data_IF_447585602090
#
_entry.id   IF_447585602090
#
_cell.length_a   1.000
_cell.length_b   1.000
_cell.length_c   1.000
_cell.angle_alpha   90.00
_cell.angle_beta   90.00
_cell.angle_gamma   90.00
#
_symmetry.space_group_name_H-M   'P 1'
#
loop_
_entity.id
_entity.type
_entity.pdbx_description
1 polymer ?
#
# COMPACT_ATOMS: atom_id res chain seq x y z
N UNK A 1 11.08 -5.03 -18.79
CA UNK A 1 11.94 -4.10 -19.33
C UNK A 1 12.67 -4.49 -18.03
N UNK A 2 14.03 -4.63 -18.61
CA UNK A 2 15.12 -5.30 -17.25
C UNK A 2 16.00 -4.04 -17.22
N UNK A 3 15.44 -2.73 -16.09
CA UNK A 3 16.45 -1.62 -15.41
C UNK A 3 17.58 -2.11 -15.09
N UNK A 4 18.77 -1.44 -14.97
CA UNK A 4 20.15 -1.19 -13.81
C UNK A 4 19.33 -1.75 -12.42
N UNK A 5 18.48 -0.76 -12.20
CA UNK A 5 17.69 -1.18 -10.85
C UNK A 5 17.02 -2.43 -10.35
N UNK A 6 16.51 -3.21 -11.27
CA UNK A 6 15.94 -4.41 -11.09
C UNK A 6 17.06 -5.48 -10.86
N UNK A 7 18.40 -5.35 -11.20
CA UNK A 7 19.84 -6.28 -10.98
C UNK A 7 20.15 -5.77 -9.51
N UNK A 8 20.25 -4.53 -8.65
CA UNK A 8 20.80 -4.29 -7.58
C UNK A 8 19.62 -4.72 -6.08
N UNK A 9 20.31 -5.57 -5.70
CA UNK A 9 19.67 -5.68 -3.89
C UNK A 9 19.72 -4.85 -2.95
N UNK A 10 18.37 -4.25 -2.90
CA UNK A 10 18.59 -3.47 -1.87
C UNK A 10 18.49 -3.54 -0.61
N UNK A 11 19.21 -2.78 0.49
CA UNK A 11 18.68 -3.05 1.86
C UNK A 11 17.73 -2.37 2.57
N UNK A 12 17.39 -1.03 1.80
CA UNK A 12 16.17 -0.37 2.07
C UNK A 12 15.83 0.43 0.96
N UNK A 13 14.57 0.67 0.99
CA UNK A 13 14.19 1.01 -0.08
C UNK A 13 13.03 2.17 0.84
N UNK A 14 13.54 4.05 0.91
CA UNK A 14 12.70 4.78 0.98
C UNK A 14 11.92 5.50 0.02
N UNK A 15 10.01 5.77 0.28
CA UNK A 15 9.37 6.08 -0.77
C UNK A 15 9.12 7.41 0.09
N UNK A 16 9.38 8.56 0.10
CA UNK A 16 8.91 10.04 0.31
C UNK A 16 7.71 10.45 -0.21
N UNK A 17 6.69 10.99 0.02
CA UNK A 17 5.85 11.24 -0.82
C UNK A 17 5.10 9.57 -1.06
N UNK A 18 4.75 8.45 -0.48
CA UNK A 18 4.65 7.19 -1.07
C UNK A 18 2.85 7.61 -1.16
N UNK A 19 2.37 8.73 -1.29
CA UNK A 19 0.71 8.28 -2.42
C UNK A 19 0.83 7.95 -3.35
N UNK A 20 2.30 8.05 -4.38
CA UNK A 20 2.43 7.90 -5.29
C UNK A 20 2.00 6.12 -5.78
N UNK A 21 2.58 5.25 -5.01
CA UNK A 21 2.40 3.75 -5.01
C UNK A 21 0.81 3.14 -4.87
N UNK A 22 -0.22 4.31 -4.21
CA UNK A 22 -1.63 3.41 -4.02
C UNK A 22 -2.15 3.62 -5.27
N UNK A 23 -1.96 3.63 -6.26
CA UNK A 23 -2.24 3.11 -7.28
C UNK A 23 -1.35 1.71 -7.70
N UNK A 24 -1.89 1.13 -7.81
CA UNK A 24 -1.00 -0.03 -7.73
C UNK A 24 -1.00 -0.64 -9.51
N UNK A 25 -1.36 0.04 -10.43
CA UNK A 25 -1.50 -0.60 -11.92
C UNK A 25 -0.87 1.35 -12.22
N UNK A 26 -0.45 2.21 -11.81
CA UNK A 26 0.36 2.90 -12.21
C UNK A 26 1.66 2.45 -12.98
N UNK A 27 2.41 2.84 -13.44
CA UNK A 27 3.80 2.24 -13.99
C UNK A 27 5.27 1.89 -12.84
N UNK A 28 4.90 3.35 -12.16
CA UNK A 28 5.82 3.86 -11.05
C UNK A 28 5.64 2.61 -9.90
N UNK A 29 4.22 2.53 -9.19
CA UNK A 29 4.04 1.14 -8.55
C UNK A 29 4.40 -0.25 -9.16
N UNK A 30 4.11 -0.38 -10.30
CA UNK A 30 4.67 -1.62 -11.27
C UNK A 30 6.32 -1.38 -11.03
N UNK A 31 6.85 -0.82 -11.23
CA UNK A 31 8.33 -0.78 -11.37
C UNK A 31 8.74 -0.93 -10.03
N UNK A 32 8.65 -0.23 -9.14
CA UNK A 32 9.12 -0.78 -7.61
C UNK A 32 8.43 -1.84 -7.18
N UNK A 33 7.57 -2.63 -7.21
CA UNK A 33 7.39 -3.72 -6.57
C UNK A 33 8.52 -4.64 -7.82
N UNK A 34 9.13 -4.46 -8.67
CA UNK A 34 9.84 -5.44 -9.61
C UNK A 34 11.42 -5.14 -9.06
N UNK A 35 11.38 -4.22 -7.99
CA UNK A 35 12.39 -4.09 -7.57
C UNK A 35 12.74 -5.24 -6.34
N UNK A 36 14.25 -5.87 -5.89
CA UNK A 36 14.65 -6.40 -5.41
C UNK A 36 15.33 -6.15 -3.98
N UNK A 37 14.41 -6.23 -2.70
CA UNK A 37 14.90 -5.44 -1.65
C UNK A 37 14.80 -6.21 -0.17
N UNK A 38 15.37 -5.94 1.11
CA UNK A 38 15.01 -6.41 2.17
C UNK A 38 14.45 -5.65 2.88
N UNK A 39 13.82 -4.09 3.04
CA UNK A 39 13.23 -3.45 3.86
C UNK A 39 12.74 -2.42 2.98
N UNK A 40 11.68 -1.49 3.51
CA UNK A 40 11.30 -0.80 2.67
C UNK A 40 10.61 0.24 3.87
N UNK A 41 10.34 1.69 3.80
CA UNK A 41 9.85 2.33 4.79
C UNK A 41 9.08 3.63 3.53
N UNK A 42 7.73 3.82 3.92
CA UNK A 42 6.62 4.61 3.28
C UNK A 42 6.92 6.16 4.08
N UNK A 43 7.18 7.20 3.14
CA UNK A 43 6.82 8.54 4.16
C UNK A 43 5.01 8.40 3.30
N UNK A 44 4.29 9.16 4.04
CA UNK A 44 3.49 10.27 3.64
C UNK A 44 2.68 10.85 4.56
N UNK A 45 1.97 12.05 4.11
CA UNK A 45 1.27 12.81 4.78
C UNK A 45 0.08 12.58 4.64
N UNK A 46 -0.51 11.64 3.92
CA UNK A 46 -2.33 11.09 3.36
C UNK A 46 -1.60 9.97 3.04
N UNK A 47 -2.61 9.42 4.45
CA UNK A 47 -1.65 7.55 4.04
C UNK A 47 -2.90 6.90 3.20
N UNK A 48 -4.30 7.36 3.27
CA UNK A 48 -5.13 6.71 2.47
C UNK A 48 -6.16 8.01 2.22
N UNK A 49 -6.60 7.97 1.06
CA UNK A 49 -7.55 9.32 0.45
C UNK A 49 -9.11 8.43 0.20
N UNK A 50 -9.22 7.44 -0.60
CA UNK A 50 -10.83 7.28 -1.15
C UNK A 50 -11.26 5.97 -0.84
N UNK A 51 -10.04 4.57 -0.92
CA UNK A 51 -10.73 3.48 -0.77
C UNK A 51 -10.39 2.49 -0.22
N UNK A 52 -10.84 1.13 0.33
CA UNK A 52 -9.32 0.24 0.99
C UNK A 52 -8.50 -0.48 -0.16
N UNK A 53 -8.64 -0.16 -1.31
CA UNK A 53 -8.08 -0.54 -2.00
C UNK A 53 -6.38 -0.01 -2.39
N UNK A 54 -6.54 1.28 -1.89
CA UNK A 54 -4.80 1.94 -1.63
C UNK A 54 -4.11 1.04 0.03
N UNK A 55 -4.98 0.56 0.57
CA UNK A 55 -4.60 -0.17 1.73
C UNK A 55 -3.90 -1.22 1.48
N UNK A 56 -4.93 -2.29 0.41
CA UNK A 56 -4.35 -3.09 0.26
C UNK A 56 -2.77 -2.73 -1.09
N UNK A 57 -3.00 -1.77 -1.94
CA UNK A 57 -1.87 -1.55 -2.97
C UNK A 57 -0.56 -1.28 -1.73
N UNK A 58 -0.56 -0.75 -0.98
CA UNK A 58 0.27 0.10 -0.05
C UNK A 58 0.99 -1.65 0.71
N UNK A 59 0.25 -2.55 1.41
CA UNK A 59 0.36 -3.66 1.92
C UNK A 59 0.84 -4.56 0.98
N UNK A 60 0.58 -4.34 -0.09
CA UNK A 60 1.24 -5.55 -1.25
C UNK A 60 2.72 -4.82 -1.53
N UNK A 61 2.28 -3.79 -1.69
CA UNK A 61 4.09 -3.01 -1.70
C UNK A 61 5.05 -3.55 -0.66
N UNK A 62 4.63 -3.63 0.60
CA UNK A 62 5.17 -4.04 2.02
C UNK A 62 5.52 -5.34 1.91
N UNK A 63 4.78 -6.31 1.56
CA UNK A 63 4.54 -7.62 1.70
C UNK A 63 3.83 -8.44 0.63
N UNK A 64 4.16 -8.63 -0.49
CA UNK A 64 3.71 -8.74 -1.88
C UNK A 64 3.46 -10.40 -1.47
N UNK A 65 3.96 -11.08 -0.87
CA UNK A 65 3.56 -12.58 -0.68
C UNK A 65 2.37 -12.73 0.02
N UNK A 66 2.19 -12.03 0.99
CA UNK A 66 1.07 -12.03 1.70
C UNK A 66 -0.36 -11.38 1.20
N UNK A 67 0.07 -10.33 0.60
CA UNK A 67 -1.37 -9.35 -0.28
C UNK A 67 -1.42 -9.59 -1.50
N UNK A 68 -1.67 -10.95 -2.07
CA UNK A 68 -1.80 -10.83 -2.98
C UNK A 68 -3.10 -10.83 -4.03
N UNK A 69 -4.34 -10.77 -3.55
CA UNK A 69 -5.65 -10.66 -4.09
C UNK A 69 -6.32 -8.88 -3.04
N UNK A 70 -6.51 -8.24 -4.24
CA UNK A 70 -7.59 -6.85 -3.58
C UNK A 70 -8.93 -7.06 -3.53
N UNK A 71 -9.65 -8.23 -3.82
CA UNK A 71 -10.94 -8.62 -3.81
C UNK A 71 -11.48 -8.86 -2.56
N UNK A 72 -10.64 -9.02 -1.41
CA UNK A 72 -11.45 -8.37 -0.06
C UNK A 72 -11.38 -7.21 -0.11
N UNK A 73 -10.59 -6.53 -0.32
CA UNK A 73 -10.66 -5.04 0.20
C UNK A 73 -11.68 -4.11 -0.74
N UNK A 74 -11.55 -4.57 -2.04
CA UNK A 74 -12.77 -3.91 -2.79
C UNK A 74 -14.16 -4.57 -2.59
N UNK A 75 -14.09 -5.38 -2.34
CA UNK A 75 -15.93 -6.00 -1.75
C UNK A 75 -16.13 -5.56 -0.58
N UNK A 76 -15.21 -4.99 0.37
CA UNK A 76 -15.12 -4.35 2.27
C UNK A 76 -15.96 -2.50 1.81
N UNK A 77 -15.40 -2.18 0.82
CA UNK A 77 -15.48 -0.75 1.04
C UNK A 77 -15.82 -0.11 -0.23
N UNK A 78 -16.73 0.42 -0.94
CA UNK A 78 -17.24 0.89 -2.02
C UNK A 78 -17.92 2.27 -1.97
N UNK A 79 -17.42 3.45 -2.21
CA UNK A 79 -18.65 4.69 -1.31
C UNK A 79 -19.04 4.85 -3.06
N UNK A 80 -18.75 4.18 -4.45
CA UNK A 80 -19.58 4.17 -5.41
C UNK A 80 -20.73 3.53 -5.34
N UNK A 81 -20.72 2.50 -4.68
CA UNK A 81 -21.87 1.28 -4.42
C UNK A 81 -22.53 1.48 -3.46
N UNK A 82 -22.22 2.44 -2.19
CA UNK A 82 -22.84 2.11 -0.91
C UNK A 82 -22.69 0.67 -0.04
N UNK A 83 -21.48 0.36 -0.33
CA UNK A 83 -21.31 -0.76 0.54
C UNK A 83 -20.41 -0.74 1.31
N UNK A 84 -20.36 -0.82 2.99
CA UNK A 84 -19.54 -0.95 3.77
C UNK A 84 -19.79 -2.00 4.53
N UNK A 85 -18.92 -2.80 4.31
CA UNK A 85 -18.80 -3.89 5.63
C UNK A 85 -17.92 -3.29 6.64
N UNK A 86 -19.16 -2.79 7.90
CA UNK A 86 -18.17 -2.43 9.25
C UNK A 86 -17.30 -3.48 9.79
N UNK A 87 -17.29 -4.42 10.06
CA UNK A 87 -16.31 -5.42 10.59
C UNK A 87 -15.29 -5.77 9.72
N UNK A 88 -15.19 -5.91 8.35
CA UNK A 88 -13.69 -5.91 7.68
C UNK A 88 -13.28 -4.59 7.65
N UNK A 89 -13.60 -3.35 7.59
CA UNK A 89 -13.26 -1.69 7.76
C UNK A 89 -12.59 -1.56 9.06
N UNK A 90 -12.78 -2.32 10.21
CA UNK A 90 -12.85 -2.40 11.20
C UNK A 90 -11.38 -3.05 11.44
N UNK A 91 -11.34 -4.52 10.54
CA UNK A 91 -9.52 -5.03 10.72
C UNK A 91 -8.90 -4.26 9.86
N UNK A 92 -9.19 -3.68 8.50
CA UNK A 92 -8.79 -3.06 8.24
C UNK A 92 -7.61 -1.83 8.72
N UNK A 93 -8.67 -1.17 8.78
CA UNK A 93 -7.92 -0.01 10.08
C UNK A 93 -7.20 -0.38 11.34
N UNK A 94 -7.46 -1.59 11.84
CA UNK A 94 -6.08 -1.89 12.90
C UNK A 94 -5.17 -2.49 12.16
N UNK A 95 -5.01 -3.45 11.00
CA UNK A 95 -4.19 -3.40 10.46
C UNK A 95 -3.24 -2.58 9.67
N UNK A 96 -3.77 -1.26 9.83
CA UNK A 96 -3.15 0.12 9.42
C UNK A 96 -2.63 0.35 10.63
N UNK A 97 -2.97 0.15 12.14
CA UNK A 97 -2.73 0.74 13.24
C UNK A 97 -1.05 0.03 13.50
N UNK A 98 -1.40 -1.11 12.65
CA UNK A 98 0.21 -2.24 13.40
C UNK A 98 1.61 -1.53 12.29
N UNK A 99 0.76 -1.13 10.98
CA UNK A 99 2.12 -1.14 10.08
C UNK A 99 2.04 0.93 9.85
N UNK A 100 1.53 1.62 10.43
CA UNK A 100 1.29 3.09 10.52
C UNK A 100 1.66 3.85 11.59
N UNK A 101 2.47 4.34 11.67
CA UNK A 101 2.55 5.40 12.60
C UNK A 101 2.35 6.72 11.85
N UNK A 102 1.51 7.33 12.90
CA UNK A 102 0.96 8.86 12.75
C UNK A 102 0.67 9.54 13.69
N UNK A 103 1.48 10.62 13.46
CA UNK A 103 1.34 11.62 14.87
C UNK A 103 -0.16 12.75 14.41
N UNK A 104 -0.72 13.05 15.40
CA UNK A 104 -1.61 14.14 15.47
C UNK A 104 -0.66 15.42 15.66
N UNK A 105 -1.31 16.32 14.99
CA UNK A 105 -0.83 17.80 14.79
C UNK A 105 -1.35 18.31 16.37
N UNK A 106 -0.71 18.66 17.78
CA UNK A 106 -1.13 19.46 18.75
C UNK A 106 -1.53 20.71 18.44
#
# INVERSE_FOLDING_TARGET
>A
ANTILGRVYFRYIILDEGHIIKNAESQLSQAMRKLYFQNSLILTGTPLQNNLTELWAVLNFLFPKYFTDSSPFDNAFDIGKNIVKQDTLEKAHHLLKLFMLRRLKV
#
